data_IF_984279455853
#
_entry.id   IF_984279455853
#
_cell.length_a   1.000
_cell.length_b   1.000
_cell.length_c   1.000
_cell.angle_alpha   90.00
_cell.angle_beta   90.00
_cell.angle_gamma   90.00
#
_symmetry.space_group_name_H-M   'P 1'
#
loop_
_entity.id
_entity.type
_entity.pdbx_description
1 polymer ?
#
# COMPACT_ATOMS: atom_id res chain seq x y z
N UNK A 1 -22.83 12.40 27.70
CA UNK A 1 -24.80 12.84 27.24
C UNK A 1 -24.81 13.38 25.75
N UNK A 2 -24.40 14.63 25.83
CA UNK A 2 -24.16 15.35 24.11
C UNK A 2 -23.53 14.52 22.53
N UNK A 3 -22.06 13.99 23.04
CA UNK A 3 -21.90 13.15 22.40
C UNK A 3 -22.65 11.75 21.39
N UNK A 4 -23.04 10.89 22.54
CA UNK A 4 -23.82 10.38 22.22
C UNK A 4 -25.23 10.32 21.23
N UNK A 5 -26.23 11.54 21.88
CA UNK A 5 -27.47 12.05 21.59
C UNK A 5 -27.00 12.40 19.85
N UNK A 6 -26.33 13.14 19.81
CA UNK A 6 -25.61 13.69 18.54
C UNK A 6 -24.59 13.15 17.50
N UNK A 7 -24.52 11.73 18.10
CA UNK A 7 -23.28 10.73 17.21
C UNK A 7 -22.35 11.03 16.58
N UNK A 8 -21.87 12.03 17.67
CA UNK A 8 -20.45 12.36 17.95
C UNK A 8 -19.04 11.79 18.11
N UNK A 9 -18.88 10.85 17.19
CA UNK A 9 -17.61 10.13 16.92
C UNK A 9 -16.03 10.37 17.14
N UNK A 10 -15.39 9.91 18.23
CA UNK A 10 -13.85 10.03 18.05
C UNK A 10 -13.49 8.76 17.12
N UNK A 11 -12.65 9.12 16.09
CA UNK A 11 -11.91 7.98 16.01
C UNK A 11 -10.39 8.45 15.51
N UNK A 12 -10.14 9.84 15.73
CA UNK A 12 -8.63 10.20 16.10
C UNK A 12 -8.60 9.49 17.51
N UNK A 13 -7.85 8.03 17.21
CA UNK A 13 -6.98 7.65 18.68
C UNK A 13 -6.10 8.29 19.10
N UNK A 14 -5.87 9.22 18.36
CA UNK A 14 -4.77 10.34 19.14
C UNK A 14 -4.89 11.70 18.74
N UNK A 15 -6.31 12.28 18.99
CA UNK A 15 -6.64 13.39 19.52
C UNK A 15 -5.57 14.05 20.93
N UNK A 16 -4.89 14.39 21.19
CA UNK A 16 -4.20 15.10 22.10
C UNK A 16 -4.73 16.23 22.84
N UNK A 17 -5.82 15.68 23.89
CA UNK A 17 -6.50 16.61 24.46
C UNK A 17 -5.41 17.40 25.44
N UNK A 18 -5.61 18.75 25.62
CA UNK A 18 -4.98 19.97 26.51
C UNK A 18 -5.03 19.68 27.94
N UNK A 19 -6.09 18.90 28.24
CA UNK A 19 -6.76 18.64 29.51
C UNK A 19 -5.99 17.29 30.67
N UNK A 20 -5.79 18.28 31.42
CA UNK A 20 -4.86 17.07 32.51
C UNK A 20 -6.04 16.60 33.31
N UNK A 21 -6.92 16.71 33.53
CA UNK A 21 -7.92 16.09 34.37
C UNK A 21 -8.69 14.94 33.06
N UNK A 22 -8.33 15.20 32.38
CA UNK A 22 -8.98 14.11 31.32
C UNK A 22 -8.26 12.87 30.67
N UNK A 23 -8.02 11.49 31.57
CA UNK A 23 -7.07 10.64 31.34
C UNK A 23 -7.28 10.35 29.87
N UNK A 24 -6.60 9.64 28.62
CA UNK A 24 -6.52 9.29 27.97
C UNK A 24 -6.97 8.08 27.78
N UNK A 25 -7.75 7.66 26.92
CA UNK A 25 -8.75 6.48 26.69
C UNK A 25 -9.44 5.92 28.08
N UNK A 26 -9.56 7.28 28.95
CA UNK A 26 -10.79 6.91 29.65
C UNK A 26 -12.35 7.19 28.92
N UNK A 27 -13.46 6.92 29.75
CA UNK A 27 -14.77 7.24 29.03
C UNK A 27 -14.75 8.74 29.09
N UNK A 28 -14.63 9.34 30.18
CA UNK A 28 -14.43 10.92 30.24
C UNK A 28 -13.40 11.43 28.86
N UNK A 29 -12.16 10.83 28.61
CA UNK A 29 -12.04 11.17 27.10
C UNK A 29 -12.65 11.14 26.28
N UNK A 30 -13.72 9.99 26.06
CA UNK A 30 -14.06 9.54 24.23
C UNK A 30 -15.44 10.37 24.32
N UNK A 31 -15.89 11.04 25.93
CA UNK A 31 -16.99 12.39 25.69
C UNK A 31 -16.73 13.08 25.40
N UNK A 32 -15.83 13.70 26.11
CA UNK A 32 -15.28 14.86 25.57
C UNK A 32 -14.09 15.35 24.59
N UNK A 33 -13.56 14.58 23.79
CA UNK A 33 -12.76 14.60 22.71
C UNK A 33 -13.88 15.29 21.33
N UNK A 34 -14.65 14.36 20.95
CA UNK A 34 -15.30 14.48 19.87
C UNK A 34 -16.35 16.25 20.35
N UNK A 35 -16.35 17.01 21.38
CA UNK A 35 -16.97 17.50 21.73
C UNK A 35 -15.94 19.01 21.67
N UNK A 36 -14.70 19.07 22.31
CA UNK A 36 -13.58 19.56 21.94
C UNK A 36 -13.37 20.00 20.42
N UNK A 37 -13.31 18.94 20.09
CA UNK A 37 -12.42 18.90 18.29
C UNK A 37 -13.83 19.55 17.43
N UNK A 38 -14.98 19.81 17.59
CA UNK A 38 -16.16 20.13 17.12
C UNK A 38 -15.95 21.74 17.82
N UNK A 39 -15.68 21.70 18.46
CA UNK A 39 -15.26 23.35 19.50
C UNK A 39 -16.50 23.94 19.91
N UNK A 40 -17.47 22.64 20.37
CA UNK A 40 -18.41 22.59 21.27
C UNK A 40 -18.40 23.16 22.57
N UNK A 41 -17.23 22.64 22.99
CA UNK A 41 -16.73 22.91 24.82
C UNK A 41 -15.46 23.36 24.27
N UNK A 42 -14.59 23.94 25.61
CA UNK A 42 -13.23 24.25 25.62
C UNK A 42 -12.91 24.20 27.08
N UNK A 43 -13.30 23.60 27.74
CA UNK A 43 -12.77 23.73 29.31
C UNK A 43 -13.16 24.29 30.03
N UNK A 44 -12.68 24.50 31.63
CA UNK A 44 -12.80 25.53 32.52
C UNK A 44 -11.78 26.52 32.34
N UNK A 45 -10.92 26.06 32.16
CA UNK A 45 -9.20 26.58 31.86
C UNK A 45 -8.33 26.27 30.28
N UNK A 46 -7.60 27.10 29.86
CA UNK A 46 -6.94 25.71 28.87
C UNK A 46 -6.45 24.77 29.05
N UNK A 47 -5.98 23.91 30.52
CA UNK A 47 -5.44 22.83 30.98
C UNK A 47 -5.88 22.19 31.89
N UNK A 48 -7.84 22.27 31.80
CA UNK A 48 -8.74 21.76 32.71
C UNK A 48 -10.01 21.60 31.76
N UNK A 49 -10.57 20.76 32.05
CA UNK A 49 -12.05 20.18 31.50
C UNK A 49 -12.85 20.38 32.52
N UNK A 50 -12.54 20.55 33.30
CA UNK A 50 -13.83 20.67 34.92
C UNK A 50 -15.05 19.32 35.32
N UNK A 51 -14.20 17.84 34.83
CA UNK A 51 -15.22 17.05 34.92
C UNK A 51 -16.10 16.69 36.49
N UNK A 52 -16.25 17.28 37.30
CA UNK A 52 -16.52 17.43 38.53
C UNK A 52 -17.82 18.38 38.55
N UNK A 53 -17.21 19.54 37.66
CA UNK A 53 -18.25 20.82 37.73
C UNK A 53 -19.87 20.34 37.30
N UNK A 54 -20.60 21.40 38.06
CA UNK A 54 -21.93 21.14 37.58
C UNK A 54 -22.18 22.41 36.12
N UNK A 55 -22.51 21.69 35.46
CA UNK A 55 -22.83 22.72 34.00
C UNK A 55 -24.46 23.39 34.44
N UNK A 56 -24.25 24.67 33.94
CA UNK A 56 -25.18 25.16 34.05
C UNK A 56 -26.09 25.40 33.04
N UNK A 57 -27.64 25.53 32.97
CA UNK A 57 -28.38 25.63 32.04
C UNK A 57 -28.51 26.59 31.12
N UNK A 58 -27.50 27.55 31.37
CA UNK A 58 -27.21 28.98 29.91
C UNK A 58 -26.25 27.88 29.10
N UNK A 59 -25.03 27.26 29.85
CA UNK A 59 -23.79 26.46 29.02
C UNK A 59 -24.41 25.78 28.59
N UNK A 60 -25.32 24.50 29.11
CA UNK A 60 -26.37 23.40 28.36
C UNK A 60 -26.49 23.84 27.27
N UNK A 61 -27.45 25.16 26.84
CA UNK A 61 -28.07 25.32 25.84
C UNK A 61 -27.24 26.04 24.97
N UNK A 62 -25.71 26.92 25.49
CA UNK A 62 -24.83 27.25 24.50
C UNK A 62 -24.27 25.61 23.82
N UNK A 63 -24.08 24.52 24.38
CA UNK A 63 -23.68 23.46 24.19
C UNK A 63 -24.04 23.15 22.71
N UNK A 64 -25.71 22.72 23.42
CA UNK A 64 -26.70 22.66 22.17
C UNK A 64 -26.74 23.42 20.73
N UNK A 65 -26.86 24.97 21.28
CA UNK A 65 -27.14 25.64 20.20
C UNK A 65 -25.62 25.42 19.12
N UNK A 66 -24.45 25.32 19.77
CA UNK A 66 -23.19 25.32 19.00
C UNK A 66 -23.12 23.36 17.97
N UNK A 67 -23.92 22.76 18.44
CA UNK A 67 -24.04 21.77 18.52
C UNK A 67 -24.86 21.20 17.21
N UNK A 68 -26.07 22.19 17.34
CA UNK A 68 -27.15 22.26 16.17
C UNK A 68 -26.73 23.18 15.21
N UNK A 69 -25.89 24.07 15.51
CA UNK A 69 -25.04 24.98 14.07
C UNK A 69 -24.17 24.31 13.33
N UNK A 70 -23.28 23.79 14.07
CA UNK A 70 -22.32 21.87 13.23
C UNK A 70 -23.29 21.14 12.87
N UNK A 71 -24.13 20.59 13.29
CA UNK A 71 -25.08 19.72 12.35
C UNK A 71 -25.87 20.46 11.15
N UNK A 72 -26.25 21.60 11.06
CA UNK A 72 -26.91 21.64 10.20
C UNK A 72 -25.54 22.62 9.02
N UNK A 73 -24.43 22.33 9.25
CA UNK A 73 -22.98 22.37 8.45
C UNK A 73 -22.88 21.49 7.73
N UNK A 74 -23.33 20.14 8.09
CA UNK A 74 -22.74 19.27 7.63
C UNK A 74 -23.41 18.83 6.38
N UNK A 75 -22.49 17.62 5.38
CA UNK A 75 -22.79 17.70 4.31
C UNK A 75 -22.92 16.16 4.35
N UNK A 76 -23.92 15.75 3.60
CA UNK A 76 -23.90 14.72 3.52
C UNK A 76 -24.59 13.78 2.29
N UNK A 77 -23.79 12.44 1.52
CA UNK A 77 -24.11 12.00 0.51
C UNK A 77 -24.94 10.31 0.87
N UNK A 78 -25.56 10.25 0.01
CA UNK A 78 -26.47 8.69 0.81
C UNK A 78 -26.53 7.68 -0.64
N UNK A 79 -26.23 6.66 -0.51
CA UNK A 79 -26.72 5.79 -1.93
C UNK A 79 -27.23 4.28 -1.21
N UNK A 80 -28.39 4.11 -1.49
CA UNK A 80 -29.60 3.21 -0.56
C UNK A 80 -29.17 1.66 -1.70
N UNK A 81 -29.26 0.64 -0.73
CA UNK A 81 -29.40 -0.51 -1.09
C UNK A 81 -30.06 -0.91 -2.57
N UNK A 82 -31.25 -0.44 -2.42
CA UNK A 82 -32.38 -0.56 -3.40
C UNK A 82 -31.95 0.66 -5.01
N UNK A 83 -30.98 1.13 -4.68
CA UNK A 83 -30.77 1.62 -5.70
C UNK A 83 -29.72 0.63 -7.26
N UNK A 84 -29.48 -0.05 -6.36
CA UNK A 84 -28.21 -0.87 -6.72
C UNK A 84 -28.83 -2.26 -6.99
N UNK A 85 -29.77 -2.67 -6.26
CA UNK A 85 -30.68 -4.08 -6.95
C UNK A 85 -29.88 -4.94 -5.63
N UNK A 86 -29.18 -4.15 -4.52
CA UNK A 86 -28.60 -5.10 -3.46
C UNK A 86 -29.29 -5.21 -2.51
N UNK A 87 -28.28 -6.24 -1.24
CA UNK A 87 -28.95 -6.82 0.03
C UNK A 87 -28.54 -5.56 0.62
N UNK A 88 -26.83 -5.72 0.84
CA UNK A 88 -26.06 -5.08 1.41
C UNK A 88 -25.09 -4.30 0.56
N UNK A 89 -24.83 -2.91 0.98
CA UNK A 89 -23.97 -1.81 -0.17
C UNK A 89 -22.49 -1.96 1.08
N UNK A 90 -21.21 -1.99 0.69
CA UNK A 90 -19.89 -1.39 1.39
C UNK A 90 -19.42 -0.48 0.10
N UNK A 91 -18.58 0.55 0.89
CA UNK A 91 -17.44 1.40 0.23
C UNK A 91 -16.46 1.34 0.75
N UNK A 92 -15.42 0.95 -0.72
CA UNK A 92 -14.15 1.30 0.02
C UNK A 92 -13.10 2.89 -0.63
N UNK A 93 -12.80 3.85 -0.01
CA UNK A 93 -12.37 4.96 -0.45
C UNK A 93 -10.87 4.69 -0.25
N UNK A 94 -10.50 5.13 -1.68
CA UNK A 94 -8.88 5.94 -1.96
C UNK A 94 -8.71 7.25 -2.31
N UNK A 95 -7.28 7.72 -2.02
CA UNK A 95 -6.76 9.03 -1.76
C UNK A 95 -7.68 9.56 -0.65
N UNK A 96 -8.08 9.20 0.11
CA UNK A 96 -9.29 9.91 1.10
C UNK A 96 -8.26 10.35 1.81
N UNK A 97 -7.21 10.89 2.42
CA UNK A 97 -6.44 11.85 2.58
C UNK A 97 -6.43 13.34 2.29
N UNK A 98 -5.91 14.77 2.64
CA UNK A 98 -5.74 16.00 2.41
C UNK A 98 -4.16 15.65 2.42
N UNK A 99 -3.89 16.87 1.85
CA UNK A 99 -2.57 17.20 1.11
C UNK A 99 -1.73 17.41 1.88
N UNK A 100 -1.41 17.42 3.80
CA UNK A 100 -0.44 17.11 4.29
C UNK A 100 -0.47 15.41 5.03
N UNK A 101 -1.78 14.60 4.27
CA UNK A 101 -2.20 13.42 4.70
C UNK A 101 -2.18 13.23 6.12
N UNK A 102 -2.81 14.43 6.92
CA UNK A 102 -2.76 13.82 8.48
C UNK A 102 -4.21 13.33 8.47
N UNK A 103 -5.25 13.75 7.96
CA UNK A 103 -6.59 13.69 7.69
C UNK A 103 -7.04 13.14 6.84
N UNK A 104 -8.29 12.65 6.71
CA UNK A 104 -9.19 12.39 6.23
C UNK A 104 -10.37 13.21 5.71
N UNK A 105 -10.21 14.05 4.19
CA UNK A 105 -11.38 14.83 4.00
C UNK A 105 -12.76 14.29 3.47
N UNK A 106 -13.45 13.20 3.64
CA UNK A 106 -15.14 12.55 3.90
C UNK A 106 -14.36 11.52 4.70
N UNK A 107 -15.61 10.66 5.42
CA UNK A 107 -16.03 10.04 6.02
C UNK A 107 -16.95 8.98 5.74
N UNK A 108 -17.25 7.41 5.66
CA UNK A 108 -17.82 6.43 5.24
C UNK A 108 -18.61 6.14 6.58
N UNK A 109 -20.21 5.93 6.43
CA UNK A 109 -20.71 5.27 7.59
C UNK A 109 -21.71 3.90 7.01
N UNK A 110 -21.42 2.88 7.15
CA UNK A 110 -22.36 1.76 6.99
C UNK A 110 -23.17 1.87 7.11
N UNK A 111 -24.72 1.90 6.74
CA UNK A 111 -25.84 2.29 7.19
C UNK A 111 -26.90 0.48 7.06
N UNK A 112 -27.72 0.17 7.78
CA UNK A 112 -28.36 -1.31 7.11
C UNK A 112 -29.59 -1.31 5.99
N UNK A 113 -29.69 -0.04 5.23
CA UNK A 113 -30.12 0.36 4.24
C UNK A 113 -28.96 0.94 2.79
N UNK A 114 -27.62 0.98 3.37
CA UNK A 114 -26.65 1.45 2.30
C UNK A 114 -25.44 2.17 2.96
N UNK A 115 -25.18 2.82 2.28
CA UNK A 115 -24.04 3.51 3.15
C UNK A 115 -24.41 5.79 2.94
N UNK A 116 -23.56 5.99 4.10
CA UNK A 116 -23.53 7.57 4.39
C UNK A 116 -22.49 7.90 3.69
N UNK A 117 -22.21 9.15 3.14
CA UNK A 117 -21.00 9.89 2.91
C UNK A 117 -21.01 10.70 4.07
N UNK A 118 -20.12 12.10 4.52
CA UNK A 118 -19.83 13.10 5.17
C UNK A 118 -18.55 14.18 4.71
N UNK A 119 -18.86 14.75 4.45
CA UNK A 119 -17.92 15.97 4.15
C UNK A 119 -17.18 16.82 5.12
N UNK A 120 -16.04 16.47 5.20
CA UNK A 120 -15.28 16.88 6.54
C UNK A 120 -14.37 17.88 6.21
N UNK A 121 -13.74 17.93 4.77
CA UNK A 121 -12.91 19.24 4.54
C UNK A 121 -12.97 19.00 3.01
N UNK A 122 -12.37 20.03 2.77
CA UNK A 122 -11.97 20.12 0.86
C UNK A 122 -11.06 19.13 0.65
N UNK A 123 -11.04 18.43 -0.63
CA UNK A 123 -10.63 17.72 -1.39
C UNK A 123 -11.02 17.10 -2.34
N UNK A 124 -10.11 15.84 -3.17
CA UNK A 124 -11.20 15.00 -4.18
C UNK A 124 -10.06 13.98 -4.12
N UNK A 125 -10.78 13.13 -4.19
CA UNK A 125 -10.54 11.12 -4.19
C UNK A 125 -11.75 10.34 -5.15
N UNK A 126 -11.63 9.38 -4.52
CA UNK A 126 -12.46 8.44 -4.88
C UNK A 126 -13.05 7.52 -4.16
N UNK A 127 -14.08 6.25 -4.55
CA UNK A 127 -14.12 5.64 -3.60
C UNK A 127 -15.09 4.25 -4.67
N UNK A 128 -14.84 3.22 -4.46
CA UNK A 128 -15.90 2.00 -5.53
C UNK A 128 -16.77 1.77 -4.04
N UNK A 129 -18.20 1.62 -4.87
CA UNK A 129 -19.24 0.70 -3.92
C UNK A 129 -19.20 -0.23 -4.93
N UNK A 130 -19.64 -1.60 -4.15
CA UNK A 130 -19.96 -2.65 -4.19
C UNK A 130 -21.17 -3.05 -3.68
N UNK A 131 -22.28 -2.88 -4.59
CA UNK A 131 -23.77 -3.82 -4.12
C UNK A 131 -23.75 -5.28 -4.02
N UNK A 132 -24.02 -6.21 -2.80
CA UNK A 132 -24.06 -7.86 -2.90
C UNK A 132 -25.67 -8.07 -2.63
N UNK A 133 -25.75 -9.29 -3.04
CA UNK A 133 -27.09 -10.05 -2.71
C UNK A 133 -26.43 -10.58 -1.21
N UNK A 134 -27.23 -11.41 -0.92
CA UNK A 134 -26.92 -12.51 0.35
C UNK A 134 -27.52 -13.90 0.28
N UNK A 135 -27.27 -14.99 0.03
CA UNK A 135 -28.25 -16.01 0.08
C UNK A 135 -28.68 -16.57 1.67
N UNK A 136 -29.39 -17.95 1.53
CA UNK A 136 -30.43 -18.18 2.52
C UNK A 136 -29.41 -19.13 3.39
N UNK A 137 -27.87 -19.30 3.06
CA UNK A 137 -26.95 -19.68 3.90
C UNK A 137 -25.60 -18.58 4.33
N UNK A 138 -26.10 -17.32 3.97
CA UNK A 138 -25.16 -16.04 4.35
C UNK A 138 -24.13 -15.99 3.01
N UNK A 139 -24.18 -16.51 2.04
CA UNK A 139 -23.27 -16.24 1.07
C UNK A 139 -22.83 -15.18 0.46
N UNK A 140 -22.33 -13.70 0.17
CA UNK A 140 -22.31 -12.88 -0.62
C UNK A 140 -21.71 -13.29 -2.04
N UNK A 141 -23.25 -13.08 -3.08
CA UNK A 141 -22.60 -12.77 -4.38
C UNK A 141 -22.71 -11.35 -5.00
N UNK A 142 -21.65 -10.99 -5.64
CA UNK A 142 -21.47 -9.26 -6.27
C UNK A 142 -22.23 -9.02 -6.96
N UNK A 143 -23.29 -8.25 -7.29
CA UNK A 143 -24.36 -7.80 -8.02
C UNK A 143 -23.93 -6.68 -8.57
N UNK A 144 -22.94 -5.75 -8.64
CA UNK A 144 -22.72 -4.29 -9.30
C UNK A 144 -21.33 -3.95 -8.36
N UNK A 145 -20.23 -3.26 -8.95
CA UNK A 145 -19.01 -2.58 -8.65
C UNK A 145 -18.85 -1.20 -9.87
N UNK A 146 -19.06 -0.55 -8.74
CA UNK A 146 -19.32 1.11 -9.21
C UNK A 146 -18.06 2.18 -8.82
N UNK A 147 -17.40 2.71 -9.77
CA UNK A 147 -16.38 3.62 -9.27
C UNK A 147 -16.95 4.86 -9.60
N UNK A 148 -16.62 5.46 -8.08
CA UNK A 148 -17.00 7.43 -7.77
C UNK A 148 -15.56 8.32 -7.31
N UNK A 149 -15.36 9.35 -8.38
CA UNK A 149 -15.08 10.18 -7.84
C UNK A 149 -15.86 11.20 -7.05
N UNK A 150 -15.16 11.56 -5.94
CA UNK A 150 -15.61 12.39 -5.02
C UNK A 150 -15.07 13.97 -4.75
N UNK A 151 -15.72 14.61 -4.72
CA UNK A 151 -15.20 16.15 -5.08
C UNK A 151 -15.70 17.18 -3.92
N UNK A 152 -14.78 17.41 -3.04
CA UNK A 152 -15.48 18.49 -1.84
C UNK A 152 -14.38 20.07 -1.98
N UNK A 153 -15.72 20.72 -2.09
CA UNK A 153 -14.96 22.27 -2.50
C UNK A 153 -16.09 23.02 -1.48
N UNK A 154 -15.52 23.76 -0.57
CA UNK A 154 -16.05 25.33 -0.16
C UNK A 154 -16.46 26.15 -0.68
N UNK A 155 -17.90 26.40 -0.90
CA UNK A 155 -18.39 27.54 -1.58
C UNK A 155 -19.50 28.57 -0.51
N UNK A 156 -18.86 29.71 -0.32
CA UNK A 156 -19.77 30.41 0.09
C UNK A 156 -19.02 30.01 2.09
N UNK A 157 -18.31 29.82 2.16
CA UNK A 157 -17.76 29.12 3.51
C UNK A 157 -18.58 27.97 4.21
N UNK A 158 -19.29 26.98 3.50
CA UNK A 158 -20.06 26.34 3.17
C UNK A 158 -19.43 24.96 2.57
N UNK A 159 -19.37 23.63 2.62
CA UNK A 159 -18.79 22.45 2.27
C UNK A 159 -19.79 22.55 1.27
N UNK A 160 -19.71 21.58 0.38
CA UNK A 160 -20.34 20.86 -0.81
C UNK A 160 -20.07 19.52 -1.29
N UNK A 161 -20.29 18.82 -1.73
CA UNK A 161 -20.05 17.29 -2.27
C UNK A 161 -20.38 16.78 -3.22
N UNK A 162 -19.75 16.17 -4.26
CA UNK A 162 -20.43 16.10 -5.45
C UNK A 162 -19.82 14.86 -5.75
N UNK A 163 -20.09 13.59 -5.51
CA UNK A 163 -19.83 12.12 -6.36
C UNK A 163 -20.42 11.79 -7.60
N UNK A 164 -19.25 11.31 -8.73
CA UNK A 164 -19.81 11.20 -9.77
C UNK A 164 -19.11 9.92 -10.34
N UNK A 165 -20.01 8.92 -10.81
CA UNK A 165 -19.56 7.72 -11.26
C UNK A 165 -18.15 8.11 -12.65
N UNK A 166 -17.24 7.40 -12.40
CA UNK A 166 -16.32 7.41 -13.19
C UNK A 166 -15.20 6.02 -13.42
N UNK A 167 -14.62 6.19 -14.66
CA UNK A 167 -14.00 5.06 -15.08
C UNK A 167 -12.59 5.40 -14.78
N UNK A 168 -12.56 6.27 -14.39
CA UNK A 168 -10.80 7.12 -14.27
C UNK A 168 -9.75 5.85 -13.46
N UNK A 169 -8.91 5.41 -13.80
CA UNK A 169 -8.17 4.41 -13.55
C UNK A 169 -7.09 5.03 -12.69
N UNK A 170 -7.30 4.48 -11.65
CA UNK A 170 -5.96 5.56 -10.34
C UNK A 170 -4.36 5.00 -10.70
N UNK A 171 -3.45 5.94 -10.66
CA UNK A 171 -2.45 5.39 -11.13
C UNK A 171 -1.68 4.81 -10.22
N UNK A 172 -0.65 4.11 -10.57
CA UNK A 172 -0.08 2.84 -9.35
C UNK A 172 1.77 3.54 -9.30
N UNK A 173 2.12 3.53 -8.27
CA UNK A 173 2.98 4.00 -7.63
C UNK A 173 4.11 2.89 -6.84
N UNK A 174 5.37 2.71 -7.61
CA UNK A 174 6.78 1.54 -7.65
C UNK A 174 7.50 2.49 -7.34
N UNK A 175 8.18 2.03 -6.24
CA UNK A 175 9.14 2.44 -5.39
C UNK A 175 10.42 1.90 -5.51
N UNK A 176 11.80 2.52 -5.73
CA UNK A 176 13.37 2.22 -6.53
C UNK A 176 14.06 2.73 -5.46
N UNK A 177 14.90 1.94 -4.77
CA UNK A 177 15.93 1.88 -3.73
C UNK A 177 17.45 1.64 -4.13
N UNK A 178 18.25 3.10 -3.76
CA UNK A 178 19.45 3.00 -4.19
C UNK A 178 20.18 1.46 -3.54
N UNK A 179 19.84 1.03 -2.37
CA UNK A 179 20.01 -0.29 -1.59
C UNK A 179 20.06 -1.44 -2.13
N UNK A 180 18.53 -1.55 -3.26
CA UNK A 180 18.60 -2.91 -3.86
C UNK A 180 19.13 -2.89 -4.79
N UNK A 181 19.32 -1.70 -6.01
CA UNK A 181 20.00 -1.56 -7.18
C UNK A 181 21.34 -1.63 -7.20
N UNK A 182 22.23 -1.19 -6.05
CA UNK A 182 23.37 -0.74 -5.82
C UNK A 182 23.71 -0.04 -6.86
N UNK A 183 23.21 1.06 -6.64
CA UNK A 183 23.39 2.60 -7.36
C UNK A 183 22.21 3.72 -7.28
N UNK A 184 22.38 4.77 -7.52
CA UNK A 184 21.48 6.07 -7.31
C UNK A 184 20.98 6.06 -8.62
N UNK A 185 19.65 5.18 -8.81
CA UNK A 185 18.96 5.35 -9.63
C UNK A 185 18.29 6.26 -10.74
N UNK A 186 19.17 7.49 -10.96
CA UNK A 186 18.69 8.68 -10.83
C UNK A 186 17.67 9.50 -12.30
N UNK A 187 18.38 8.13 -13.28
CA UNK A 187 17.89 8.33 -14.53
C UNK A 187 16.62 7.25 -14.93
N UNK A 188 15.77 7.41 -15.68
CA UNK A 188 14.97 5.75 -16.39
C UNK A 188 14.89 6.21 -17.40
N UNK A 189 14.71 5.17 -18.61
CA UNK A 189 14.51 5.13 -19.86
C UNK A 189 13.10 3.87 -19.93
N UNK A 190 12.22 4.32 -20.02
CA UNK A 190 11.16 3.79 -20.07
C UNK A 190 10.48 3.23 -21.73
N UNK A 191 10.50 1.56 -22.03
CA UNK A 191 9.49 1.10 -23.13
C UNK A 191 8.91 0.34 -23.26
N UNK A 192 8.25 -0.18 -23.38
CA UNK A 192 7.16 -1.57 -23.99
C UNK A 192 7.91 -2.91 -23.94
N UNK A 193 7.69 -3.66 -23.62
CA UNK A 193 8.30 -4.98 -23.69
C UNK A 193 8.59 -5.44 -25.26
N UNK A 194 8.13 -4.37 -26.43
CA UNK A 194 8.33 -4.85 -27.42
C UNK A 194 9.41 -3.81 -28.10
N UNK A 195 9.99 -2.92 -26.85
CA UNK A 195 11.04 -2.35 -27.53
C UNK A 195 10.66 -0.91 -27.73
N UNK A 196 9.56 -0.37 -27.85
CA UNK A 196 8.87 0.63 -28.47
C UNK A 196 8.93 1.73 -27.13
N UNK A 197 9.22 2.93 -28.01
CA UNK A 197 9.89 4.25 -26.87
C UNK A 197 8.23 4.60 -26.35
N UNK A 198 8.15 4.73 -24.70
CA UNK A 198 6.92 5.07 -24.01
C UNK A 198 7.21 6.89 -23.93
N UNK A 199 5.55 7.28 -23.98
CA UNK A 199 5.38 8.55 -23.86
C UNK A 199 5.52 8.79 -22.58
N UNK A 200 6.37 10.32 -22.09
CA UNK A 200 6.25 10.98 -20.72
C UNK A 200 4.90 11.08 -20.54
N UNK A 201 3.96 11.29 -21.10
CA UNK A 201 2.61 11.10 -20.47
C UNK A 201 2.14 9.97 -19.84
N UNK A 202 2.66 9.06 -20.32
CA UNK A 202 2.65 7.36 -19.55
C UNK A 202 3.21 7.37 -17.81
N UNK A 203 3.74 7.90 -17.65
CA UNK A 203 4.85 7.66 -16.74
C UNK A 203 5.04 8.90 -15.86
N UNK A 204 5.36 8.83 -14.75
CA UNK A 204 6.07 10.61 -13.94
C UNK A 204 7.74 9.12 -13.05
N UNK A 205 8.35 9.98 -12.68
CA UNK A 205 9.84 9.46 -12.17
C UNK A 205 10.33 10.35 -11.20
N UNK A 206 10.28 10.42 -10.48
CA UNK A 206 11.04 11.69 -9.35
C UNK A 206 11.56 11.41 -8.12
N UNK A 207 12.32 11.59 -7.33
CA UNK A 207 12.43 11.84 -5.96
C UNK A 207 11.52 11.42 -5.11
N UNK A 208 11.97 10.05 -4.07
CA UNK A 208 10.55 10.27 -2.79
C UNK A 208 11.25 10.26 -1.55
N UNK A 209 10.44 11.14 -0.90
CA UNK A 209 10.99 11.35 0.60
C UNK A 209 10.02 11.01 1.42
N UNK A 210 10.85 9.96 2.66
CA UNK A 210 9.39 9.62 3.35
C UNK A 210 9.25 10.32 4.84
N UNK A 211 8.57 11.46 4.58
CA UNK A 211 8.05 12.30 5.44
C UNK A 211 7.28 11.78 7.12
N UNK A 212 7.91 11.80 7.96
CA UNK A 212 6.76 11.24 8.82
C UNK A 212 7.19 9.69 9.23
N UNK A 213 8.24 9.05 8.66
CA UNK A 213 8.66 7.94 8.69
C UNK A 213 9.27 7.81 9.76
N UNK A 214 9.80 6.67 10.66
CA UNK A 214 11.04 6.11 11.50
C UNK A 214 12.52 6.34 11.11
N UNK A 215 13.22 6.95 11.34
CA UNK A 215 14.69 7.21 9.99
C UNK A 215 15.20 5.16 10.37
N UNK A 216 14.73 4.44 11.50
CA UNK A 216 15.59 3.29 11.21
C UNK A 216 14.48 2.44 10.12
N UNK A 217 13.24 3.05 9.78
CA UNK A 217 12.82 2.20 8.63
C UNK A 217 13.14 2.53 7.19
N UNK A 218 13.49 3.58 6.95
CA UNK A 218 13.79 4.36 5.78
C UNK A 218 14.89 3.68 4.90
N UNK A 219 14.86 3.38 4.44
CA UNK A 219 15.71 2.15 3.07
C UNK A 219 17.05 3.42 2.88
N UNK A 220 18.65 2.91 2.95
CA UNK A 220 19.92 3.85 2.82
C UNK A 220 20.17 4.07 1.43
N UNK A 221 19.98 5.22 1.06
CA UNK A 221 20.37 6.09 0.10
C UNK A 221 19.45 6.64 -0.76
N UNK A 222 19.65 6.97 -2.19
CA UNK A 222 18.45 7.39 -2.72
C UNK A 222 17.40 6.77 -3.15
N UNK A 223 15.96 7.50 -2.89
CA UNK A 223 14.57 6.57 -3.37
C UNK A 223 13.96 7.60 -4.17
N UNK A 224 13.27 6.39 -5.27
CA UNK A 224 12.75 7.30 -6.36
C UNK A 224 11.33 6.54 -6.20
N UNK A 225 10.47 7.14 -6.76
CA UNK A 225 8.72 6.94 -7.05
C UNK A 225 8.97 6.95 -8.93
N UNK A 226 8.22 5.51 -9.54
CA UNK A 226 8.08 5.40 -10.40
C UNK A 226 6.48 5.13 -10.35
N UNK A 227 5.49 6.56 -11.11
CA UNK A 227 4.34 6.78 -11.28
C UNK A 227 4.00 6.10 -12.80
N UNK A 228 3.01 5.39 -12.64
CA UNK A 228 2.89 5.00 -14.17
C UNK A 228 0.94 5.12 -14.26
N UNK A 229 0.91 5.47 -15.43
CA UNK A 229 -1.05 6.24 -15.86
C UNK A 229 -1.68 4.73 -16.80
N UNK A 230 -0.87 3.98 -16.91
CA UNK A 230 -1.34 2.74 -18.11
C UNK A 230 -0.75 1.38 -17.82
N UNK A 231 -1.89 0.53 -18.08
CA UNK A 231 -1.69 -0.35 -18.41
C UNK A 231 -0.75 -0.88 -18.81
N UNK A 232 0.01 -1.93 -19.22
CA UNK A 232 0.95 -2.90 -19.94
C UNK A 232 2.47 -3.49 -19.74
N UNK A 233 3.15 -4.21 -20.24
CA UNK A 233 4.26 -4.72 -20.02
C UNK A 233 5.16 -3.49 -20.40
N UNK A 234 6.16 -3.24 -19.44
CA UNK A 234 7.16 -2.09 -19.67
C UNK A 234 8.92 -2.79 -19.14
N UNK A 235 9.54 -2.11 -19.74
CA UNK A 235 11.22 -2.28 -19.49
C UNK A 235 11.83 -1.12 -18.72
N UNK A 236 11.94 -0.63 -17.74
CA UNK A 236 12.48 0.49 -17.36
C UNK A 236 14.03 0.10 -17.26
N UNK A 237 15.12 0.92 -17.98
CA UNK A 237 16.49 1.11 -17.90
C UNK A 237 16.68 2.07 -16.81
N UNK A 238 17.11 1.86 -15.66
CA UNK A 238 17.70 2.48 -14.90
C UNK A 238 19.17 3.05 -14.65
N UNK A 239 19.47 3.98 -14.58
CA UNK A 239 21.09 4.44 -14.87
C UNK A 239 21.25 5.35 -13.56
N UNK A 240 22.84 5.50 -13.21
CA UNK A 240 23.31 6.62 -12.53
C UNK A 240 24.33 7.73 -13.66
N UNK A 241 25.02 8.93 -12.69
CA UNK A 241 25.29 9.56 -13.30
C UNK A 241 27.09 8.66 -14.29
N UNK A 242 27.35 7.39 -13.21
CA UNK A 242 28.67 6.87 -13.65
C UNK A 242 28.25 5.91 -14.73
N UNK A 243 27.32 5.95 -15.36
CA UNK A 243 26.96 4.68 -16.66
C UNK A 243 26.56 3.57 -16.42
N UNK A 244 26.68 3.00 -14.64
CA UNK A 244 25.66 2.03 -14.04
C UNK A 244 24.73 2.07 -14.43
N UNK A 245 24.01 0.67 -15.07
CA UNK A 245 22.26 0.34 -15.34
C UNK A 245 21.94 -0.92 -15.36
N UNK A 246 20.58 -0.81 -14.98
CA UNK A 246 19.68 -2.16 -14.73
C UNK A 246 18.92 -1.83 -15.24
N UNK A 247 17.94 -3.10 -16.12
CA UNK A 247 16.85 -3.49 -16.69
C UNK A 247 15.79 -3.78 -15.82
N UNK A 248 14.88 -3.24 -15.43
CA UNK A 248 13.76 -4.01 -14.81
C UNK A 248 12.42 -4.25 -15.69
N UNK A 249 11.66 -4.66 -15.40
CA UNK A 249 10.64 -5.74 -16.31
C UNK A 249 9.67 -5.21 -15.40
N UNK A 250 8.48 -4.65 -15.62
CA UNK A 250 7.38 -4.03 -14.90
C UNK A 250 5.78 -5.05 -15.70
N UNK A 251 4.79 -4.94 -14.88
CA UNK A 251 3.72 -5.67 -15.78
C UNK A 251 2.98 -4.75 -14.39
N UNK A 252 2.42 -3.67 -15.53
CA UNK A 252 1.05 -3.15 -14.56
C UNK A 252 -0.38 -3.61 -15.60
N UNK A 253 -1.09 -3.66 -14.10
CA UNK A 253 -2.21 -4.14 -14.51
C UNK A 253 -3.50 -3.54 -14.08
N UNK A 254 -4.67 -3.73 -13.91
CA UNK A 254 -5.94 -2.96 -13.88
C UNK A 254 -7.20 -4.08 -13.68
N UNK A 255 -7.94 -3.62 -12.23
CA UNK A 255 -8.78 -4.45 -12.09
C UNK A 255 -10.11 -3.74 -12.55
N UNK A 256 -9.67 -2.57 -13.64
CA UNK A 256 -10.81 -1.76 -13.73
C UNK A 256 -11.03 -0.39 -12.60
N UNK A 257 -10.66 -0.48 -11.47
CA UNK A 257 -10.38 0.95 -10.63
C UNK A 257 -9.12 1.37 -10.31
N UNK A 258 -7.78 0.78 -10.10
CA UNK A 258 -6.56 0.65 -9.77
C UNK A 258 -5.81 -0.02 -10.74
N UNK A 259 -4.60 0.80 -10.77
CA UNK A 259 -3.55 -0.07 -11.51
C UNK A 259 -2.32 -0.60 -10.26
N UNK A 260 -2.19 -1.93 -10.84
CA UNK A 260 -1.36 -2.30 -9.80
C UNK A 260 -0.02 -2.73 -10.90
N UNK A 261 0.98 -2.56 -10.21
CA UNK A 261 2.34 -3.24 -10.58
C UNK A 261 3.38 -4.18 -10.14
N UNK A 262 3.58 -5.37 -10.37
CA UNK A 262 4.49 -5.99 -10.67
C UNK A 262 6.09 -5.81 -10.80
N UNK A 263 6.90 -6.04 -10.36
CA UNK A 263 8.46 -5.54 -11.18
C UNK A 263 9.09 -6.61 -10.97
N UNK A 264 10.64 -7.21 -11.70
CA UNK A 264 11.42 -8.14 -11.26
C UNK A 264 12.87 -7.09 -11.78
N UNK A 265 13.87 -6.91 -11.41
CA UNK A 265 15.51 -6.81 -11.34
C UNK A 265 15.88 -7.28 -11.92
N UNK A 266 16.58 -7.29 -13.01
CA UNK A 266 17.39 -8.07 -14.45
C UNK A 266 18.33 -9.01 -13.57
N UNK A 267 18.40 -10.00 -13.35
CA UNK A 267 19.15 -10.63 -12.70
C UNK A 267 19.41 -12.04 -13.21
N UNK A 268 20.24 -12.64 -14.13
CA UNK A 268 20.36 -13.25 -15.04
C UNK A 268 21.51 -14.44 -14.49
N UNK A 269 22.79 -13.54 -13.42
CA UNK A 269 23.42 -14.33 -12.66
C UNK A 269 23.58 -14.07 -11.04
N UNK A 270 24.12 -14.62 -10.31
CA UNK A 270 24.33 -14.93 -9.25
C UNK A 270 25.49 -15.11 -8.71
N UNK A 271 26.44 -14.38 -8.34
CA UNK A 271 27.74 -14.86 -7.80
C UNK A 271 27.59 -15.03 -5.95
N UNK A 272 27.39 -15.92 -5.90
CA UNK A 272 27.97 -16.37 -4.10
C UNK A 272 29.14 -16.84 -4.18
N UNK A 273 30.02 -15.60 -3.16
CA UNK A 273 31.45 -15.77 -2.48
C UNK A 273 31.80 -17.11 -1.67
N UNK A 274 32.70 -17.85 -1.66
CA UNK A 274 33.29 -18.64 -0.57
C UNK A 274 33.28 -17.90 0.92
N UNK A 275 33.06 -16.67 1.05
CA UNK A 275 32.79 -16.37 2.16
C UNK A 275 31.50 -16.48 3.29
N UNK A 276 30.55 -16.69 1.88
CA UNK A 276 29.29 -16.89 2.27
C UNK A 276 28.60 -18.38 2.49
N UNK A 277 29.55 -18.71 1.50
CA UNK A 277 29.45 -20.44 1.49
C UNK A 277 29.80 -20.75 2.86
N UNK A 278 31.00 -20.40 2.95
CA UNK A 278 31.56 -21.17 4.55
C UNK A 278 32.80 -21.74 4.30
N UNK A 279 32.65 -22.69 3.09
CA UNK A 279 33.46 -23.92 2.08
C UNK A 279 34.34 -23.62 1.39
N UNK A 280 35.60 -23.92 0.78
CA UNK A 280 35.40 -24.11 -0.55
C UNK A 280 34.59 -25.37 -1.51
N UNK A 281 33.85 -24.80 -2.29
CA UNK A 281 33.54 -26.01 -3.08
C UNK A 281 33.60 -26.85 -4.01
N UNK A 282 33.64 -28.03 -3.79
CA UNK A 282 34.50 -28.73 -4.43
C UNK A 282 33.60 -29.92 -5.36
N UNK A 283 32.72 -30.35 -5.11
CA UNK A 283 31.45 -30.62 -5.80
C UNK A 283 30.30 -30.14 -5.64
N UNK A 284 29.23 -30.18 -7.01
CA UNK A 284 27.48 -29.25 -6.42
C UNK A 284 26.37 -30.55 -7.30
N UNK A 285 25.46 -30.42 -6.38
CA UNK A 285 24.22 -30.91 -7.26
C UNK A 285 23.36 -29.97 -7.52
N UNK A 286 22.44 -30.13 -8.69
CA UNK A 286 21.57 -29.41 -9.18
C UNK A 286 20.33 -30.23 -9.48
N UNK A 287 19.31 -29.45 -8.95
CA UNK A 287 17.65 -30.28 -9.10
C UNK A 287 16.78 -28.63 -10.01
N UNK A 288 16.26 -29.03 -10.83
CA UNK A 288 15.19 -27.48 -11.30
C UNK A 288 13.71 -28.39 -11.59
N UNK A 289 13.00 -27.37 -11.45
CA UNK A 289 11.53 -27.84 -11.72
C UNK A 289 11.10 -26.74 -12.41
N UNK A 290 10.56 -27.25 -13.84
CA UNK A 290 10.03 -26.48 -14.78
C UNK A 290 8.18 -26.82 -14.67
N UNK A 291 7.60 -27.57 -13.62
CA UNK A 291 6.49 -27.64 -14.18
C UNK A 291 5.95 -28.76 -15.42
N UNK A 292 6.97 -29.12 -15.68
CA UNK A 292 6.76 -30.01 -17.14
C UNK A 292 6.76 -28.89 -18.59
N UNK A 293 6.91 -27.46 -18.13
CA UNK A 293 6.83 -26.57 -19.45
C UNK A 293 8.00 -26.93 -20.45
N UNK A 294 9.31 -27.01 -19.63
CA UNK A 294 10.20 -27.01 -20.55
C UNK A 294 11.07 -28.23 -20.53
N UNK A 295 11.43 -28.85 -21.33
CA UNK A 295 12.89 -29.49 -21.54
C UNK A 295 14.02 -29.93 -21.71
N UNK A 296 14.60 -28.77 -21.77
CA UNK A 296 15.57 -27.77 -21.25
C UNK A 296 15.95 -27.14 -20.28
N UNK A 297 17.46 -27.25 -19.93
CA UNK A 297 17.51 -26.93 -18.47
C UNK A 297 17.68 -25.17 -18.50
N UNK A 298 17.49 -24.77 -17.45
CA UNK A 298 17.07 -22.90 -17.29
C UNK A 298 18.23 -22.58 -16.66
N UNK A 299 18.46 -23.01 -15.71
CA UNK A 299 19.57 -22.67 -15.04
C UNK A 299 21.32 -23.65 -15.37
N UNK A 300 22.36 -23.04 -14.81
CA UNK A 300 23.74 -24.12 -15.18
C UNK A 300 24.31 -23.39 -13.72
N UNK A 301 25.02 -24.06 -13.31
CA UNK A 301 26.20 -23.71 -12.45
C UNK A 301 27.70 -23.98 -12.33
N UNK A 302 28.64 -22.60 -12.53
CA UNK A 302 30.01 -22.73 -12.26
C UNK A 302 30.26 -22.70 -10.92
N UNK A 303 31.66 -23.18 -10.43
CA UNK A 303 32.59 -23.08 -9.16
C UNK A 303 33.76 -22.83 -9.81
N UNK A 304 34.54 -21.79 -8.65
CA UNK A 304 35.70 -21.53 -8.66
C UNK A 304 35.99 -21.49 -7.04
N UNK A 305 37.41 -21.20 -6.83
CA UNK A 305 37.83 -21.35 -5.95
C UNK A 305 37.54 -20.08 -4.97
N UNK A 306 36.84 -18.87 -5.44
CA UNK A 306 36.74 -17.63 -4.64
C UNK A 306 34.82 -17.98 -4.76
N UNK A 307 33.98 -18.98 -5.00
CA UNK A 307 32.76 -19.06 -4.77
C UNK A 307 32.21 -19.77 -6.14
N UNK A 308 30.10 -19.95 -6.48
CA UNK A 308 30.05 -20.49 -7.42
C UNK A 308 28.99 -19.68 -7.78
N UNK A 309 28.58 -19.35 -9.18
CA UNK A 309 28.09 -18.95 -10.29
C UNK A 309 26.90 -19.43 -10.51
N UNK A 310 25.63 -19.05 -10.31
CA UNK A 310 24.33 -19.69 -11.09
C UNK A 310 24.04 -19.13 -11.94
N UNK A 311 23.77 -19.12 -13.09
CA UNK A 311 23.54 -18.64 -14.52
C UNK A 311 22.41 -19.40 -15.43
N UNK A 312 21.62 -18.18 -15.88
CA UNK A 312 20.16 -18.59 -16.82
C UNK A 312 21.73 -19.04 -18.03
N UNK A 313 20.65 -20.42 -18.20
CA UNK A 313 21.14 -21.58 -19.44
C UNK A 313 20.29 -21.59 -20.26
N UNK A 314 18.77 -21.56 -20.17
CA UNK A 314 17.78 -21.26 -21.21
C UNK A 314 16.86 -20.63 -20.76
N UNK A 315 15.61 -20.11 -21.64
CA UNK A 315 14.46 -19.49 -21.65
C UNK A 315 13.21 -20.06 -20.70
N UNK A 316 13.31 -19.36 -19.83
CA UNK A 316 11.76 -20.11 -19.08
C UNK A 316 11.49 -20.20 -17.85
N UNK A 317 10.87 -20.72 -17.53
CA UNK A 317 10.68 -20.61 -15.35
C UNK A 317 11.26 -21.62 -14.55
N UNK A 318 11.89 -21.65 -13.69
CA UNK A 318 12.70 -22.54 -12.94
C UNK A 318 12.33 -22.77 -11.68
N UNK A 319 12.18 -23.35 -10.73
CA UNK A 319 12.22 -23.31 -9.21
C UNK A 319 13.36 -24.50 -9.35
N UNK A 320 14.21 -23.74 -8.31
CA UNK A 320 15.66 -24.84 -8.16
C UNK A 320 16.42 -25.06 -6.93
N UNK A 321 16.68 -26.10 -7.07
CA UNK A 321 17.23 -26.80 -5.91
C UNK A 321 19.19 -26.74 -5.65
N UNK A 322 20.27 -26.16 -5.37
CA UNK A 322 21.27 -26.47 -5.57
C UNK A 322 22.23 -27.18 -4.15
N UNK A 323 22.78 -28.67 -4.32
CA UNK A 323 23.21 -28.14 -2.77
C UNK A 323 25.25 -28.66 -3.37
N UNK A 324 25.29 -27.34 -2.42
CA UNK A 324 26.93 -27.41 -2.73
C UNK A 324 27.82 -27.97 -1.46
N UNK A 325 28.52 -28.82 -2.20
CA UNK A 325 29.33 -29.71 -1.25
C UNK A 325 31.10 -29.47 -1.26
N UNK A 326 31.73 -29.06 0.26
CA UNK A 326 33.03 -29.48 0.42
C UNK A 326 33.52 -30.18 0.61
N UNK A 327 34.96 -30.23 0.64
CA UNK A 327 36.32 -31.46 0.83
C UNK A 327 35.99 -32.28 1.78
N UNK A 328 35.46 -31.85 3.01
CA UNK A 328 35.24 -32.24 4.53
C UNK A 328 33.92 -33.12 4.41
N UNK A 329 32.98 -32.89 3.49
CA UNK A 329 31.60 -33.19 3.28
C UNK A 329 30.72 -32.16 4.02
N UNK A 330 31.35 -31.26 4.23
CA UNK A 330 29.99 -29.54 4.67
C UNK A 330 29.05 -29.53 3.29
N UNK A 331 27.84 -29.56 3.46
CA UNK A 331 26.55 -29.08 2.43
C UNK A 331 26.37 -27.87 3.09
N UNK A 332 25.83 -27.17 2.07
CA UNK A 332 24.71 -25.83 1.67
C UNK A 332 24.29 -26.19 0.74
N UNK A 333 22.66 -25.59 1.01
CA UNK A 333 21.70 -25.72 0.07
C UNK A 333 21.12 -24.42 -0.43
N UNK A 334 20.97 -23.63 -1.20
CA UNK A 334 20.37 -22.94 -2.40
C UNK A 334 19.19 -22.93 -2.96
N UNK A 335 18.23 -22.31 -2.60
CA UNK A 335 16.94 -22.80 -2.95
C UNK A 335 16.09 -21.46 -3.61
N UNK A 336 16.01 -21.60 -4.96
CA UNK A 336 15.89 -20.14 -5.59
C UNK A 336 14.61 -20.51 -6.87
N UNK A 337 14.29 -19.63 -7.16
CA UNK A 337 13.66 -19.55 -8.90
C UNK A 337 14.25 -18.26 -9.54
N UNK A 338 13.79 -19.24 -10.94
CA UNK A 338 14.49 -17.93 -12.27
C UNK A 338 13.48 -17.74 -12.94
N UNK A 339 12.57 -16.38 -13.44
CA UNK A 339 11.36 -16.10 -13.95
C UNK A 339 11.66 -14.99 -14.94
N UNK A 340 10.98 -14.92 -15.38
CA UNK A 340 10.43 -13.77 -16.83
C UNK A 340 9.55 -13.09 -16.56
N UNK A 341 9.45 -11.47 -16.39
CA UNK A 341 8.72 -10.79 -16.35
C UNK A 341 8.44 -9.42 -17.14
N UNK A 342 7.72 -9.30 -18.02
CA UNK A 342 7.43 -8.42 -19.46
C UNK A 342 9.24 -8.58 -19.73
N UNK A 343 9.35 -9.69 -20.54
CA UNK A 343 10.72 -9.78 -21.14
C UNK A 343 12.01 -9.90 -20.11
N UNK A 344 11.68 -9.55 -19.24
CA UNK A 344 13.08 -9.25 -17.97
C UNK A 344 13.56 -10.34 -17.79
N UNK A 345 14.61 -11.17 -17.31
CA UNK A 345 14.52 -11.92 -16.09
C UNK A 345 15.22 -11.84 -15.38
N UNK A 346 15.06 -12.44 -13.92
CA UNK A 346 15.36 -12.27 -12.61
C UNK A 346 15.54 -13.55 -11.93
N UNK A 347 16.05 -13.91 -10.86
CA UNK A 347 16.32 -14.86 -9.90
C UNK A 347 16.71 -14.34 -8.59
N UNK A 348 15.88 -14.85 -8.04
CA UNK A 348 16.07 -15.09 -5.93
C UNK A 348 16.89 -16.75 -5.58
N UNK A 349 17.19 -16.05 -4.62
CA UNK A 349 17.72 -16.84 -4.13
C UNK A 349 17.85 -17.18 -2.56
N UNK A 350 17.81 -18.38 -1.87
CA UNK A 350 18.15 -18.35 -0.39
C UNK A 350 18.84 -19.70 0.48
N UNK A 351 19.87 -19.28 1.08
CA UNK A 351 20.99 -19.97 1.31
C UNK A 351 20.55 -20.74 2.85
N UNK A 352 20.57 -22.07 2.89
CA UNK A 352 20.16 -23.02 4.14
C UNK A 352 21.33 -23.96 4.56
N UNK A 353 21.47 -24.22 5.78
CA UNK A 353 22.54 -25.40 6.25
C UNK A 353 21.53 -26.41 6.57
N UNK A 354 22.52 -27.30 6.63
CA UNK A 354 21.83 -28.98 6.70
C UNK A 354 21.19 -28.86 7.99
N UNK A 355 21.61 -27.86 9.01
CA UNK A 355 20.84 -28.35 10.16
C UNK A 355 19.25 -27.17 10.06
N UNK A 356 19.74 -26.11 9.22
CA UNK A 356 18.04 -25.15 8.92
C UNK A 356 17.17 -26.12 8.56
N UNK A 357 17.74 -27.03 7.27
CA UNK A 357 16.85 -27.67 6.27
C UNK A 357 15.89 -29.11 7.55
N UNK A 358 16.64 -29.49 8.54
CA UNK A 358 16.38 -30.31 9.48
C UNK A 358 15.51 -30.12 10.37
N UNK A 359 15.54 -28.55 10.71
CA UNK A 359 14.64 -28.19 11.67
C UNK A 359 13.37 -27.27 11.42
N UNK A 360 12.90 -27.96 9.97
CA UNK A 360 11.79 -26.93 9.53
C UNK A 360 10.48 -27.86 10.07
N UNK A 361 10.64 -28.78 10.94
CA UNK A 361 9.43 -30.12 10.55
C UNK A 361 9.42 -30.60 12.22
N UNK A 362 9.77 -29.71 13.42
CA UNK A 362 9.50 -30.00 14.40
C UNK A 362 8.69 -29.69 15.44
#
# INVERSE_FOLDING_TARGET
MLTKAYQLNNYAYETTLPFTDVIKYSEAYYAVGPLYDNHITKGVTETTFGLKETVKRSQLALFINRIEAMQASRVFQEFKTQDFGADYLEAFSYNNWTEDQEQEFFRIYSMNDGVKFEALSEGSGYFVLTGYTIDDEGNYEVVESQKYKIVITKVDGQLQMTCQQTDEIAPSTSLFFEADLGFNPKHIKLTTAAGHAVSDKVYAYQPFEFDGWDEGSIPKGASYALKLMQAGDYIATFSDDAGKSVRVGIHAETDGYDLYTSHAVEKSSVFIPTSEVGFAVTDYKIEQYTGAVHDHKIIDVTSSPEGVTVNRAGKGDAIFAIRLIGAKGEKLYMHGMIYELSGVTSMYYELSTEKEMNGSFR
#
